data_IF_571895634942
#
_entry.id   IF_571895634942
#
_cell.length_a   1.000
_cell.length_b   1.000
_cell.length_c   1.000
_cell.angle_alpha   90.00
_cell.angle_beta   90.00
_cell.angle_gamma   90.00
#
_symmetry.space_group_name_H-M   'P 1'
#
loop_
_entity.id
_entity.type
_entity.pdbx_description
1 polymer ?
#
# COMPACT_ATOMS: atom_id res chain seq x y z
N UNK A 1 -21.34 0.87 -12.09
CA UNK A 1 -20.67 -0.20 -11.72
C UNK A 1 -21.58 -0.87 -10.87
N UNK A 2 -21.53 -2.39 -10.99
CA UNK A 2 -22.79 -2.67 -10.28
C UNK A 2 -22.56 -3.17 -8.89
N UNK A 3 -21.59 -3.00 -8.40
CA UNK A 3 -21.27 -3.27 -6.85
C UNK A 3 -20.66 -1.97 -5.86
N UNK A 4 -20.97 -0.92 -6.55
CA UNK A 4 -20.73 0.42 -6.06
C UNK A 4 -20.48 0.54 -4.63
N UNK A 5 -22.49 0.14 -4.53
CA UNK A 5 -22.80 0.40 -2.72
C UNK A 5 -21.92 -0.57 -2.26
N UNK A 6 -21.36 -1.90 -2.50
CA UNK A 6 -20.84 -2.80 -1.17
C UNK A 6 -19.07 -2.46 -1.28
N UNK A 7 -18.86 -1.69 -2.23
CA UNK A 7 -17.92 -0.81 -2.49
C UNK A 7 -17.65 0.85 -1.44
N UNK A 8 -18.72 1.49 -0.98
CA UNK A 8 -19.03 1.96 -0.37
C UNK A 8 -18.63 1.55 1.22
N UNK A 9 -19.04 0.77 1.75
CA UNK A 9 -18.86 -0.08 2.77
C UNK A 9 -18.01 -0.85 2.90
N UNK A 10 -16.17 -0.17 2.81
CA UNK A 10 -15.26 -0.43 2.81
C UNK A 10 -14.90 -0.82 4.40
N UNK A 11 -14.66 -2.22 4.06
CA UNK A 11 -14.64 -2.71 5.87
C UNK A 11 -13.40 -2.38 6.62
N UNK A 12 -12.20 -1.61 5.86
CA UNK A 12 -10.71 -1.31 6.60
C UNK A 12 -10.88 -0.19 7.28
N UNK A 13 -11.56 -0.66 8.59
CA UNK A 13 -12.31 0.67 9.71
C UNK A 13 -11.07 0.88 10.47
N UNK A 14 -10.58 2.58 10.47
CA UNK A 14 -9.27 2.64 11.61
C UNK A 14 -9.78 2.70 13.06
N UNK A 15 -8.67 2.85 13.58
CA UNK A 15 -8.58 2.28 15.16
C UNK A 15 -8.98 3.78 15.79
N UNK A 16 -9.64 3.57 16.51
CA UNK A 16 -10.33 5.12 17.25
C UNK A 16 -9.31 6.55 17.13
N UNK A 17 -8.03 6.01 17.50
CA UNK A 17 -7.13 6.94 17.59
C UNK A 17 -6.46 7.62 15.74
N UNK A 18 -6.68 6.88 14.90
CA UNK A 18 -6.49 6.76 13.77
C UNK A 18 -7.99 7.25 13.01
N UNK A 19 -8.98 7.44 13.43
CA UNK A 19 -10.31 7.85 13.23
C UNK A 19 -10.36 9.54 13.07
N UNK A 20 -10.71 10.12 11.84
CA UNK A 20 -11.63 11.48 11.98
C UNK A 20 -12.14 12.08 12.94
N UNK A 21 -12.89 10.86 13.89
CA UNK A 21 -13.46 10.93 15.15
C UNK A 21 -12.52 11.65 16.16
N UNK A 22 -11.26 11.23 16.60
CA UNK A 22 -10.08 12.29 17.77
C UNK A 22 -9.78 12.81 16.85
N UNK A 23 -9.82 13.26 15.62
CA UNK A 23 -9.06 14.33 14.42
C UNK A 23 -10.11 15.36 14.66
N UNK A 24 -11.54 15.20 15.00
CA UNK A 24 -12.55 16.15 14.58
C UNK A 24 -12.99 16.59 16.19
N UNK A 25 -12.83 16.17 17.02
CA UNK A 25 -12.88 16.00 18.72
C UNK A 25 -11.71 16.97 19.14
N UNK A 26 -10.82 17.38 18.08
CA UNK A 26 -9.83 17.88 18.37
C UNK A 26 -8.72 17.71 19.35
N UNK A 27 -8.65 16.15 19.44
CA UNK A 27 -7.83 15.89 20.75
C UNK A 27 -6.50 15.37 20.07
N UNK A 28 -6.39 15.17 18.84
CA UNK A 28 -4.97 14.98 18.33
C UNK A 28 -4.86 15.36 16.58
N UNK A 29 -4.15 15.99 16.78
CA UNK A 29 -3.60 16.10 14.86
C UNK A 29 -2.74 15.36 13.97
N UNK A 30 -2.72 15.01 12.95
CA UNK A 30 -2.23 14.14 11.75
C UNK A 30 -0.68 14.40 12.35
N UNK A 31 -0.28 15.72 12.13
CA UNK A 31 1.45 15.71 12.66
C UNK A 31 1.82 15.47 14.29
N UNK A 32 0.86 15.99 15.49
CA UNK A 32 1.05 14.99 16.82
C UNK A 32 1.08 13.74 16.73
N UNK A 33 0.32 12.96 15.69
CA UNK A 33 -0.06 11.58 15.73
C UNK A 33 1.24 11.14 15.07
N UNK A 34 1.79 11.86 13.65
CA UNK A 34 2.97 11.29 13.65
C UNK A 34 4.25 11.61 13.95
N UNK A 35 4.53 12.55 14.42
CA UNK A 35 5.56 13.24 15.92
C UNK A 35 5.85 12.10 16.92
N UNK A 36 4.86 11.74 17.34
CA UNK A 36 4.71 10.64 18.29
C UNK A 36 5.17 9.31 18.06
N UNK A 37 5.19 8.89 17.21
CA UNK A 37 6.26 7.90 16.18
C UNK A 37 7.33 8.07 15.45
N UNK A 38 7.41 8.90 15.81
CA UNK A 38 8.69 9.24 14.94
C UNK A 38 9.15 9.26 13.33
N UNK A 39 7.84 9.23 13.07
CA UNK A 39 7.82 9.30 11.00
C UNK A 39 7.51 10.73 10.69
N UNK A 40 7.02 11.23 11.43
CA UNK A 40 6.37 13.08 10.94
C UNK A 40 7.80 13.61 9.91
N UNK A 41 7.30 14.55 8.89
CA UNK A 41 7.99 14.90 7.79
C UNK A 41 9.12 13.84 7.15
N UNK A 42 9.06 12.51 7.24
CA UNK A 42 10.22 11.35 7.03
C UNK A 42 9.88 10.48 5.72
N UNK A 43 10.28 10.18 4.66
CA UNK A 43 9.82 9.23 4.09
C UNK A 43 8.78 9.58 2.94
N UNK A 44 7.76 8.71 3.13
CA UNK A 44 6.39 8.33 2.38
C UNK A 44 5.64 9.36 3.45
N UNK A 45 5.64 9.21 4.94
CA UNK A 45 4.72 9.92 6.05
C UNK A 45 5.08 11.93 5.30
N UNK A 46 5.50 12.13 4.66
CA UNK A 46 5.66 13.55 4.49
C UNK A 46 4.54 13.71 4.10
N UNK A 47 3.72 13.31 2.93
CA UNK A 47 3.02 13.75 2.48
C UNK A 47 1.17 13.46 3.18
N UNK A 48 1.70 12.78 3.86
CA UNK A 48 0.19 12.57 5.17
C UNK A 48 -0.10 14.03 6.01
N UNK A 49 0.68 15.05 5.85
CA UNK A 49 0.48 16.22 6.02
C UNK A 49 0.64 18.03 5.42
N UNK A 50 0.29 18.84 6.15
CA UNK A 50 0.92 19.74 5.55
C UNK A 50 2.25 20.57 5.51
N UNK A 51 2.77 19.83 6.74
CA UNK A 51 4.11 20.23 6.70
C UNK A 51 4.94 19.51 5.70
N UNK A 52 4.56 18.76 5.10
CA UNK A 52 5.60 18.30 3.69
C UNK A 52 5.76 19.19 2.61
N UNK A 53 4.72 20.31 2.90
CA UNK A 53 4.61 20.62 1.60
C UNK A 53 5.97 22.23 2.07
N UNK A 54 6.08 22.66 3.49
CA UNK A 54 7.10 23.24 3.71
C UNK A 54 8.42 23.27 3.74
N UNK A 55 8.43 22.00 3.61
CA UNK A 55 10.04 21.29 3.82
C UNK A 55 10.87 21.12 2.45
N UNK A 56 9.49 21.25 1.32
CA UNK A 56 9.81 20.79 0.17
C UNK A 56 10.22 22.17 -0.65
N UNK A 57 11.25 23.06 -0.45
CA UNK A 57 10.99 24.31 -1.14
C UNK A 57 12.41 23.72 -2.55
N UNK A 58 12.62 22.07 -2.56
CA UNK A 58 13.22 21.73 -3.29
C UNK A 58 12.38 20.58 -4.12
N UNK A 59 11.95 20.17 -5.46
CA UNK A 59 11.39 19.14 -5.93
C UNK A 59 11.93 18.08 -5.85
N UNK A 60 11.63 16.42 -4.77
CA UNK A 60 12.32 15.71 -4.92
C UNK A 60 12.62 14.87 -5.80
N UNK A 61 13.48 14.75 -6.73
CA UNK A 61 14.07 14.48 -7.82
C UNK A 61 14.00 12.54 -7.97
N UNK A 62 14.03 12.10 -6.53
CA UNK A 62 13.92 10.79 -6.61
C UNK A 62 12.50 10.25 -5.62
N UNK A 63 11.98 9.43 -5.97
CA UNK A 63 10.81 8.74 -5.31
C UNK A 63 11.48 8.43 -3.91
N UNK A 64 10.96 8.88 -2.71
CA UNK A 64 10.78 8.90 -1.37
C UNK A 64 10.51 7.62 -1.25
N UNK A 65 11.35 6.18 -1.50
CA UNK A 65 11.04 5.06 -1.17
C UNK A 65 11.88 4.16 0.22
N UNK A 66 11.15 4.71 0.78
CA UNK A 66 10.79 3.72 2.12
C UNK A 66 10.07 4.24 3.62
N UNK A 67 9.56 3.12 4.24
CA UNK A 67 8.62 3.01 5.11
C UNK A 67 9.03 3.90 6.37
N UNK A 68 10.11 4.55 6.91
CA UNK A 68 10.66 4.61 7.91
C UNK A 68 10.34 4.34 9.08
N UNK A 69 10.14 3.18 9.03
CA UNK A 69 9.64 2.25 10.26
C UNK A 69 10.58 1.15 10.64
N UNK A 70 10.49 1.20 12.02
CA UNK A 70 11.40 -0.45 12.93
C UNK A 70 10.85 -1.09 12.01
N UNK A 71 11.77 -2.18 11.58
CA UNK A 71 11.55 -3.48 11.07
C UNK A 71 10.02 -4.39 11.84
N UNK A 72 9.79 -4.23 12.70
CA UNK A 72 8.38 -5.08 13.38
C UNK A 72 7.54 -4.09 13.00
N UNK A 73 7.13 -2.79 12.44
CA UNK A 73 6.15 -1.63 12.34
C UNK A 73 6.07 -1.59 11.12
N UNK A 74 6.66 -2.07 10.17
CA UNK A 74 6.47 -1.96 8.71
C UNK A 74 6.19 -3.49 7.94
N UNK A 75 5.40 -3.44 6.82
CA UNK A 75 5.19 -4.71 6.06
C UNK A 75 6.27 -5.18 5.49
N UNK A 76 7.64 -4.83 5.63
CA UNK A 76 9.48 -4.47 5.08
C UNK A 76 9.66 -5.52 4.66
N UNK A 77 9.13 -6.58 5.55
CA UNK A 77 9.43 -8.00 5.37
C UNK A 77 8.82 -8.76 4.47
N UNK A 78 8.72 -10.07 4.03
CA UNK A 78 7.86 -11.37 3.24
C UNK A 78 7.44 -11.27 4.49
N UNK A 79 5.50 -11.65 3.76
CA UNK A 79 4.90 -12.32 4.71
C UNK A 79 5.53 -13.38 5.60
N UNK A 80 4.72 -13.75 6.72
CA UNK A 80 5.38 -15.17 7.32
C UNK A 80 4.52 -16.17 7.25
N UNK A 81 3.48 -16.02 6.27
CA UNK A 81 2.54 -17.43 5.78
C UNK A 81 2.34 -16.80 4.31
N UNK A 82 1.40 -17.31 3.72
CA UNK A 82 0.45 -17.36 2.53
C UNK A 82 -0.61 -16.47 3.13
N UNK A 83 -0.96 -15.39 2.28
CA UNK A 83 -1.98 -15.05 2.59
C UNK A 83 -3.36 -15.81 3.04
N UNK A 84 -4.02 -15.48 3.82
CA UNK A 84 -5.31 -15.97 3.96
C UNK A 84 -6.21 -15.92 2.64
N UNK A 85 -7.09 -16.74 2.67
CA UNK A 85 -8.24 -16.51 1.74
C UNK A 85 -9.31 -15.15 1.47
N UNK A 86 -9.46 -14.99 2.54
CA UNK A 86 -9.75 -13.45 2.44
C UNK A 86 -9.02 -12.43 4.13
N UNK A 87 -9.17 -11.31 3.43
CA UNK A 87 -8.16 -9.90 5.02
C UNK A 87 -9.28 -9.21 4.85
N UNK A 88 -10.42 -8.99 6.00
CA UNK A 88 -11.76 -8.63 5.90
C UNK A 88 -11.59 -7.15 6.15
N UNK A 89 -10.22 -7.24 7.34
CA UNK A 89 -10.35 -5.85 8.11
C UNK A 89 -8.73 -5.40 8.30
N UNK A 90 -8.60 -4.49 8.80
CA UNK A 90 -7.41 -3.87 9.33
C UNK A 90 -6.76 -4.81 10.36
N UNK A 91 -7.61 -5.48 11.47
CA UNK A 91 -7.11 -6.35 12.15
C UNK A 91 -6.33 -7.65 11.47
N UNK A 92 -7.03 -8.12 10.70
CA UNK A 92 -6.86 -9.42 10.14
C UNK A 92 -5.43 -9.11 8.83
N UNK A 93 -5.29 -8.00 8.09
CA UNK A 93 -3.90 -7.69 7.99
C UNK A 93 -2.63 -7.68 8.66
N UNK A 94 -3.36 -7.07 9.68
CA UNK A 94 -2.03 -6.49 11.20
C UNK A 94 -1.32 -8.08 11.24
N UNK A 95 -2.56 -9.15 11.93
CA UNK A 95 -1.87 -10.12 12.63
C UNK A 95 -1.18 -10.90 11.47
N UNK A 96 -1.79 -10.99 9.76
CA UNK A 96 -0.88 -11.87 8.92
C UNK A 96 0.65 -11.28 8.69
N UNK A 97 0.71 -9.97 9.00
CA UNK A 97 1.94 -8.94 8.88
C UNK A 97 2.78 -9.33 9.97
N UNK A 98 2.21 -9.78 11.08
CA UNK A 98 2.78 -9.45 12.64
C UNK A 98 2.76 -8.18 12.78
N UNK A 99 2.27 -7.70 12.76
CA UNK A 99 2.32 -5.88 12.88
C UNK A 99 1.94 -5.39 13.89
N UNK A 100 2.09 -4.78 14.87
CA UNK A 100 0.95 -4.31 16.02
C UNK A 100 0.34 -3.26 15.63
N UNK A 101 -0.91 -3.66 15.72
CA UNK A 101 -2.19 -2.77 15.96
C UNK A 101 -2.00 -0.72 15.81
N UNK A 102 -1.06 -0.73 16.95
CA UNK A 102 -0.70 0.73 17.10
C UNK A 102 0.17 1.50 15.78
N UNK A 103 0.42 0.57 14.92
CA UNK A 103 1.25 0.89 13.97
C UNK A 103 1.03 1.99 13.01
N UNK A 104 1.51 3.02 12.31
CA UNK A 104 0.63 3.94 11.58
C UNK A 104 0.56 3.69 9.98
N UNK A 105 0.85 2.09 9.93
CA UNK A 105 0.94 1.69 8.56
C UNK A 105 -0.43 1.41 7.72
N UNK A 106 -1.29 1.67 8.34
CA UNK A 106 -2.98 2.00 7.54
C UNK A 106 -2.66 3.39 7.25
N UNK A 107 -2.17 4.47 7.18
CA UNK A 107 -2.29 5.09 6.43
C UNK A 107 -1.62 5.47 5.45
N UNK A 108 -0.74 4.69 4.51
CA UNK A 108 0.25 4.47 3.64
C UNK A 108 -0.53 3.21 2.85
N UNK A 109 -1.01 2.27 3.38
CA UNK A 109 -1.43 1.04 3.23
C UNK A 109 -2.60 1.07 2.38
N UNK A 110 -3.45 2.39 3.24
CA UNK A 110 -5.20 2.20 2.94
C UNK A 110 -4.99 2.29 1.70
N UNK A 111 -4.54 2.54 0.46
CA UNK A 111 -4.65 2.59 -1.12
C UNK A 111 -4.80 1.37 -1.73
N UNK A 112 -3.56 0.90 -1.12
CA UNK A 112 -3.03 -0.82 -1.80
C UNK A 112 -3.98 -1.56 -1.46
N UNK A 113 -4.35 -1.37 0.10
CA UNK A 113 -5.74 -2.44 0.22
C UNK A 113 -7.12 -1.94 -0.33
N UNK A 114 -7.18 -1.40 -0.39
CA UNK A 114 -8.25 -0.77 -1.10
C UNK A 114 -8.44 -1.48 -2.73
N UNK A 115 -7.23 -1.07 -3.20
CA UNK A 115 -7.16 -1.78 -4.71
C UNK A 115 -7.56 -3.51 -4.66
N UNK A 116 -6.22 -3.93 -3.78
CA UNK A 116 -7.05 -5.47 -3.16
C UNK A 116 -8.35 -5.74 -2.96
N UNK A 117 -8.91 -5.49 -2.27
CA UNK A 117 -10.21 -5.41 -2.03
C UNK A 117 -11.20 -5.26 -2.75
N UNK A 118 -11.02 -4.26 -3.87
CA UNK A 118 -11.58 -3.65 -5.14
C UNK A 118 -11.44 -4.95 -6.28
N UNK A 119 -10.08 -5.39 -6.36
CA UNK A 119 -10.17 -6.63 -7.18
C UNK A 119 -10.95 -7.92 -6.70
N UNK A 120 -10.50 -7.76 -5.48
CA UNK A 120 -11.27 -9.19 -4.95
C UNK A 120 -12.71 -9.19 -5.13
N UNK A 121 -13.78 -7.81 -4.95
CA UNK A 121 -15.08 -7.88 -5.05
C UNK A 121 -15.25 -8.23 -7.16
N UNK A 122 -14.07 -7.72 -7.64
CA UNK A 122 -14.52 -7.40 -9.26
C UNK A 122 -14.42 -9.31 -9.76
N UNK A 123 -13.31 -9.89 -8.81
CA UNK A 123 -12.46 -10.93 -9.57
C UNK A 123 -13.79 -12.23 -9.09
N UNK A 124 -14.32 -12.19 -7.72
CA UNK A 124 -15.46 -13.20 -7.15
C UNK A 124 -15.27 -14.47 -7.30
N UNK A 125 -13.31 -14.61 -7.33
CA UNK A 125 -12.79 -15.93 -8.21
C UNK A 125 -12.11 -16.25 -6.65
N UNK A 126 -11.03 -17.46 -6.55
CA UNK A 126 -10.41 -17.72 -5.55
C UNK A 126 -8.88 -16.70 -6.10
N UNK A 127 -8.38 -16.39 -4.96
CA UNK A 127 -6.82 -16.37 -5.66
C UNK A 127 -6.24 -17.01 -6.44
N UNK A 128 -6.73 -18.45 -6.25
CA UNK A 128 -6.10 -19.75 -7.15
C UNK A 128 -6.14 -19.09 -8.43
N UNK A 129 -7.40 -18.42 -8.98
CA UNK A 129 -7.32 -18.39 -10.32
C UNK A 129 -6.66 -17.65 -11.01
N UNK A 130 -5.90 -16.55 -10.06
CA UNK A 130 -5.14 -15.37 -10.60
C UNK A 130 -3.63 -16.24 -10.75
N UNK A 131 -3.26 -17.15 -10.27
CA UNK A 131 -1.89 -17.77 -10.04
C UNK A 131 -1.31 -17.90 -11.49
N UNK A 132 -0.11 -17.27 -11.62
CA UNK A 132 0.23 -17.57 -13.40
C UNK A 132 -0.23 -16.69 -13.85
N UNK A 133 -1.41 -15.86 -14.08
CA UNK A 133 -1.99 -14.91 -14.59
C UNK A 133 -1.13 -13.46 -14.37
N UNK A 134 -1.47 -12.59 -15.32
CA UNK A 134 -0.95 -10.94 -15.32
C UNK A 134 -2.40 -10.13 -15.42
N UNK A 135 -2.13 -9.15 -14.46
CA UNK A 135 -3.75 -8.51 -14.82
C UNK A 135 -3.02 -6.85 -14.43
N UNK A 136 -3.68 -5.96 -15.06
CA UNK A 136 -3.14 -4.52 -15.05
C UNK A 136 -4.23 -3.96 -14.49
N UNK A 137 -3.51 -2.91 -13.30
CA UNK A 137 -4.76 -2.00 -12.31
C UNK A 137 -4.47 -0.82 -13.46
N UNK A 138 -5.19 -0.22 -13.63
CA UNK A 138 -5.16 1.36 -14.40
C UNK A 138 -6.06 2.20 -13.01
N UNK A 139 -5.02 2.71 -12.47
CA UNK A 139 -5.22 3.97 -11.39
C UNK A 139 -5.60 5.57 -11.68
N UNK A 140 -6.79 5.69 -11.96
CA UNK A 140 -7.34 6.84 -12.14
C UNK A 140 -7.50 7.83 -11.26
N UNK A 141 -6.48 8.88 -11.63
CA UNK A 141 -6.75 10.49 -10.83
C UNK A 141 -5.56 9.86 -9.28
N UNK A 142 -4.48 10.08 -9.59
CA UNK A 142 -3.58 9.71 -8.23
C UNK A 142 -2.76 11.20 -7.99
N UNK A 143 -2.94 11.68 -6.65
CA UNK A 143 -2.46 12.82 -6.35
C UNK A 143 -1.41 12.29 -5.34
N UNK A 144 -2.03 12.38 -4.04
CA UNK A 144 -0.48 11.80 -3.05
C UNK A 144 0.22 10.64 -3.03
N UNK A 145 -0.99 9.65 -3.66
CA UNK A 145 -0.37 8.12 -4.00
C UNK A 145 1.15 7.90 -4.57
N UNK A 146 1.09 9.29 -5.73
CA UNK A 146 2.63 9.23 -6.65
C UNK A 146 3.91 9.12 -6.03
N UNK A 147 3.47 10.11 -4.49
CA UNK A 147 4.66 10.51 -3.69
C UNK A 147 4.86 9.34 -2.36
N UNK A 148 4.26 8.07 -2.74
CA UNK A 148 3.64 6.65 -1.76
C UNK A 148 3.84 5.83 -2.40
N UNK A 149 4.41 5.43 -4.33
CA UNK A 149 4.66 4.06 -4.73
C UNK A 149 5.19 2.85 -3.76
N UNK A 150 6.35 2.68 -3.21
CA UNK A 150 6.90 1.77 -2.59
C UNK A 150 5.61 1.31 -1.66
N UNK A 151 4.54 1.57 -0.98
CA UNK A 151 3.22 1.29 -0.78
C UNK A 151 2.55 0.29 -1.48
N UNK A 152 2.57 0.58 -2.79
CA UNK A 152 2.17 -0.37 -3.34
C UNK A 152 2.46 -1.27 -4.11
N UNK A 153 4.04 -1.48 -3.41
CA UNK A 153 4.53 -2.87 -3.46
C UNK A 153 4.00 -4.27 -2.50
N UNK A 154 3.57 -3.45 -1.24
CA UNK A 154 2.34 -4.58 -1.03
C UNK A 154 1.51 -5.29 -1.27
N UNK A 155 1.14 -4.93 -2.56
CA UNK A 155 0.03 -5.59 -3.88
C UNK A 155 1.01 -6.93 -3.81
N UNK A 156 2.07 -7.34 -4.07
CA UNK A 156 2.59 -8.71 -4.43
C UNK A 156 2.37 -9.81 -3.67
N UNK A 157 2.25 -9.39 -2.04
CA UNK A 157 2.38 -9.82 -0.82
C UNK A 157 0.96 -10.61 -0.91
N UNK A 158 -0.08 -9.20 -1.41
CA UNK A 158 -1.57 -9.30 -1.64
C UNK A 158 -2.09 -10.50 -2.73
N UNK A 159 -1.48 -10.71 -3.71
CA UNK A 159 -1.70 -11.47 -4.80
C UNK A 159 -0.32 -12.52 -4.91
N UNK A 160 -0.22 -13.49 -4.12
CA UNK A 160 0.80 -14.45 -4.32
C UNK A 160 0.93 -15.18 -5.36
N UNK A 161 1.46 -15.00 -6.64
CA UNK A 161 1.92 -16.25 -7.91
C UNK A 161 1.44 -15.25 -8.96
N UNK A 162 0.74 -14.29 -8.94
CA UNK A 162 0.16 -13.00 -9.70
C UNK A 162 0.87 -11.82 -10.77
N UNK A 163 1.59 -11.78 -12.03
CA UNK A 163 1.97 -10.31 -11.82
C UNK A 163 0.88 -9.22 -12.15
N UNK A 164 1.18 -8.29 -11.06
CA UNK A 164 0.67 -7.29 -10.68
C UNK A 164 1.08 -6.16 -11.56
N UNK A 165 0.75 -5.21 -12.49
CA UNK A 165 1.36 -4.35 -13.23
C UNK A 165 0.33 -2.91 -12.61
N UNK A 166 0.32 -2.00 -12.41
CA UNK A 166 -0.38 -0.75 -11.75
C UNK A 166 0.14 0.43 -13.35
N UNK A 167 -1.01 0.50 -13.52
CA UNK A 167 -0.61 2.12 -14.82
C UNK A 167 -1.54 3.23 -13.87
N UNK A 168 -0.67 4.18 -13.32
CA UNK A 168 -1.13 5.51 -13.24
C UNK A 168 -1.30 5.96 -13.98
N UNK A 169 -3.51 6.54 -14.26
CA UNK A 169 -3.17 7.96 -15.22
C UNK A 169 -4.02 9.25 -14.44
N UNK A 170 -3.30 9.65 -14.90
CA UNK A 170 -3.98 11.33 -14.62
C UNK A 170 -3.12 12.31 -14.84
N UNK A 171 -3.46 14.01 -14.94
CA UNK A 171 -2.80 14.95 -15.28
C UNK A 171 -2.02 14.99 -14.30
N UNK A 172 -1.61 14.73 -13.25
CA UNK A 172 -0.63 15.26 -12.30
C UNK A 172 0.82 13.68 -12.43
N UNK A 173 0.44 13.26 -13.50
CA UNK A 173 1.51 12.37 -13.51
C UNK A 173 2.58 12.71 -14.53
N UNK A 174 3.86 13.47 -14.13
CA UNK A 174 4.48 13.65 -14.99
C UNK A 174 4.89 13.15 -16.49
N UNK A 175 5.03 13.70 -17.60
CA UNK A 175 5.07 13.75 -19.09
C UNK A 175 6.41 12.50 -19.35
N UNK A 176 7.46 12.72 -18.07
CA UNK A 176 8.57 11.63 -18.46
C UNK A 176 8.18 10.01 -17.66
N UNK A 177 7.13 10.06 -17.10
CA UNK A 177 6.52 8.74 -16.14
C UNK A 177 5.37 8.03 -17.45
N UNK A 178 4.59 8.77 -18.59
CA UNK A 178 3.98 8.38 -19.49
C UNK A 178 4.67 7.33 -20.08
N UNK A 179 5.89 7.02 -19.82
CA UNK A 179 6.78 5.79 -20.79
C UNK A 179 7.03 4.66 -19.40
N UNK A 180 7.05 5.28 -18.52
CA UNK A 180 7.72 4.56 -17.40
C UNK A 180 6.67 4.41 -16.15
N UNK A 181 5.29 3.66 -16.59
CA UNK A 181 4.02 3.04 -16.31
C UNK A 181 5.51 2.42 -14.63
N UNK A 182 4.88 1.92 -14.06
CA UNK A 182 5.86 1.24 -12.56
C UNK A 182 6.19 0.14 -13.10
N UNK A 183 7.05 0.09 -13.05
CA UNK A 183 7.26 -1.48 -14.20
C UNK A 183 7.87 -2.44 -13.08
N UNK A 184 7.27 -2.61 -11.93
CA UNK A 184 7.41 -3.56 -11.35
C UNK A 184 7.44 -5.01 -11.64
N UNK A 185 8.38 -5.21 -12.87
CA UNK A 185 7.80 -6.60 -13.30
C UNK A 185 8.41 -7.98 -12.16
N UNK A 186 7.62 -7.89 -10.86
CA UNK A 186 7.82 -8.71 -10.02
C UNK A 186 7.55 -9.94 -10.20
N UNK A 187 8.23 -10.55 -10.85
CA UNK A 187 8.47 -11.92 -11.03
C UNK A 187 9.64 -12.15 -10.23
N UNK A 188 8.67 -13.69 -9.20
CA UNK A 188 9.60 -14.20 -8.33
C UNK A 188 10.58 -15.20 -8.86
N UNK A 189 11.66 -15.07 -9.01
CA UNK A 189 12.69 -16.01 -9.65
C UNK A 189 12.99 -17.29 -8.74
N UNK A 190 11.93 -18.89 -8.45
CA UNK A 190 11.99 -19.39 -8.11
C UNK A 190 13.12 -20.00 -8.82
N UNK A 191 13.90 -20.42 -7.03
CA UNK A 191 15.05 -20.74 -7.01
C UNK A 191 15.59 -22.31 -7.53
N UNK A 192 15.94 -22.12 -9.27
CA UNK A 192 16.83 -23.65 -9.55
C UNK A 192 17.93 -23.50 -9.10
N UNK A 193 18.34 -24.56 -8.03
CA UNK A 193 18.72 -25.28 -7.62
C UNK A 193 18.46 -26.39 -7.73
N UNK A 194 18.99 -27.42 -8.47
CA UNK A 194 19.28 -28.61 -9.03
C UNK A 194 20.56 -29.05 -9.58
N UNK A 195 21.10 -29.33 -8.61
CA UNK A 195 22.63 -30.28 -9.11
C UNK A 195 23.69 -29.78 -9.66
N UNK A 196 24.57 -29.57 -8.88
CA UNK A 196 26.07 -30.09 -9.50
C UNK A 196 26.42 -30.97 -8.27
N UNK A 197 26.74 -31.86 -8.02
CA UNK A 197 27.24 -32.44 -7.19
C UNK A 197 27.39 -34.07 -8.22
N UNK A 198 28.07 -34.30 -8.82
CA UNK A 198 28.86 -35.17 -10.02
C UNK A 198 30.37 -34.90 -10.16
#
# INVERSE_FOLDING_TARGET
MKRADILNDFPFSFTREATVQQVRERCETRCSFLMKRGVHCSGMWMYECRCGALTNSQCPTRPIEGWSLSGSLCPCKGPPSPIPKQITCWKDYYEWRCIPLYSPVALLLHWPLTLYWANQLVMSRSLDDIVGKKFCIHYLGPEKELHQLGAFGELIALFPGAGVRIDFVGPAIPQESHKRGVRSSLSEKAGNLTEVAG
#
